data_IF_116052741933
#
_entry.id   IF_116052741933
#
_cell.length_a   1.000
_cell.length_b   1.000
_cell.length_c   1.000
_cell.angle_alpha   90.00
_cell.angle_beta   90.00
_cell.angle_gamma   90.00
#
_symmetry.space_group_name_H-M   'P 1'
#
loop_
_entity.id
_entity.type
_entity.pdbx_description
1 polymer ?
#
# COMPACT_ATOMS: atom_id res chain seq x y z
N UNK A 1 -14.52 12.83 -15.58
CA UNK A 1 -14.33 13.81 -14.32
C UNK A 1 -13.18 13.71 -13.76
N UNK A 2 -12.43 14.71 -13.54
CA UNK A 2 -11.00 14.54 -13.66
C UNK A 2 -10.45 14.15 -12.39
N UNK A 3 -9.38 13.36 -12.52
CA UNK A 3 -8.46 13.24 -10.88
C UNK A 3 -8.57 14.06 -9.53
N UNK A 4 -8.14 15.34 -10.28
CA UNK A 4 -8.92 16.46 -8.66
C UNK A 4 -10.00 15.96 -7.93
N UNK A 5 -11.28 15.58 -8.41
CA UNK A 5 -12.17 15.26 -7.69
C UNK A 5 -12.27 14.32 -6.68
N UNK A 6 -11.13 13.32 -7.11
CA UNK A 6 -10.74 11.96 -6.30
C UNK A 6 -9.74 12.35 -5.29
N UNK A 7 -8.87 13.62 -5.74
CA UNK A 7 -7.83 14.20 -4.68
C UNK A 7 -8.65 14.64 -3.46
N UNK A 8 -10.10 15.45 -3.64
CA UNK A 8 -10.40 16.41 -2.41
C UNK A 8 -10.83 15.39 -2.04
N UNK A 9 -11.78 14.26 -2.53
CA UNK A 9 -12.44 13.03 -1.64
C UNK A 9 -11.17 12.49 -0.65
N UNK A 10 -10.14 12.19 -1.16
CA UNK A 10 -9.08 11.42 -0.64
C UNK A 10 -8.71 12.32 0.55
N UNK A 11 -8.61 13.86 0.51
CA UNK A 11 -8.48 14.96 1.31
C UNK A 11 -9.40 14.82 2.48
N UNK A 12 -9.98 14.90 2.76
CA UNK A 12 -11.37 14.59 3.54
C UNK A 12 -11.55 13.58 4.29
N UNK A 13 -11.35 12.84 3.76
CA UNK A 13 -11.03 11.24 4.09
C UNK A 13 -9.89 11.24 5.28
N UNK A 14 -8.51 11.53 4.90
CA UNK A 14 -7.65 12.18 5.83
C UNK A 14 -7.76 12.91 6.41
N UNK A 15 -8.51 14.17 6.94
CA UNK A 15 -9.04 14.91 7.87
C UNK A 15 -9.73 14.04 9.02
N UNK A 16 -10.75 13.51 8.50
CA UNK A 16 -11.74 13.24 9.11
C UNK A 16 -10.99 11.65 10.00
N UNK A 17 -9.86 11.16 9.09
CA UNK A 17 -9.25 9.83 10.31
C UNK A 17 -8.51 10.45 11.16
N UNK A 18 -7.94 12.18 11.13
CA UNK A 18 -7.36 12.28 12.24
C UNK A 18 -8.31 12.61 13.60
N UNK A 19 -9.59 12.02 13.19
CA UNK A 19 -10.38 12.70 14.32
C UNK A 19 -11.28 11.20 14.72
N UNK A 20 -11.56 10.35 13.80
CA UNK A 20 -12.13 9.24 14.22
C UNK A 20 -11.55 7.84 13.33
N UNK A 21 -11.98 6.73 13.87
CA UNK A 21 -11.64 5.51 13.23
C UNK A 21 -12.67 4.99 11.93
N UNK A 22 -12.17 4.27 10.87
CA UNK A 22 -12.73 4.26 9.45
C UNK A 22 -13.87 3.98 10.26
N UNK A 23 -14.73 2.78 10.60
CA UNK A 23 -15.76 2.09 10.91
C UNK A 23 -16.48 3.42 11.22
N UNK A 24 -16.12 4.13 12.11
CA UNK A 24 -17.20 5.47 12.85
C UNK A 24 -17.07 6.94 11.41
N UNK A 25 -16.86 6.42 10.37
CA UNK A 25 -16.64 7.49 9.47
C UNK A 25 -18.05 7.06 8.64
N UNK A 26 -18.50 8.11 8.36
CA UNK A 26 -19.60 7.95 7.34
C UNK A 26 -19.18 8.91 5.78
N UNK A 27 -19.62 8.23 4.82
CA UNK A 27 -19.69 8.99 3.21
C UNK A 27 -20.58 10.15 3.24
N UNK A 28 -21.59 10.28 4.14
CA UNK A 28 -22.14 11.84 4.31
C UNK A 28 -21.10 12.91 4.95
N UNK A 29 -20.46 12.10 5.54
CA UNK A 29 -19.15 13.68 6.21
C UNK A 29 -17.93 13.98 5.24
N UNK A 30 -17.32 12.94 4.96
CA UNK A 30 -16.53 12.81 3.65
C UNK A 30 -17.69 13.96 2.65
N UNK A 31 -18.36 13.64 2.13
CA UNK A 31 -19.07 14.72 0.51
C UNK A 31 -19.31 16.21 1.49
N UNK A 32 -19.81 16.05 2.96
CA UNK A 32 -19.54 17.77 3.41
C UNK A 32 -18.44 18.10 3.71
N UNK A 33 -17.17 17.26 3.78
CA UNK A 33 -15.87 18.19 4.01
C UNK A 33 -15.41 18.17 2.44
N UNK A 34 -15.47 17.81 1.48
CA UNK A 34 -15.05 17.47 0.24
C UNK A 34 -15.98 18.78 -0.76
N UNK A 35 -17.13 18.81 0.03
CA UNK A 35 -17.84 20.09 -0.84
C UNK A 35 -18.65 19.34 -2.02
N UNK A 36 -19.04 17.64 -1.80
CA UNK A 36 -19.57 17.22 -3.17
C UNK A 36 -21.18 16.52 -2.79
N UNK A 37 -21.73 16.49 -3.78
CA UNK A 37 -23.01 15.40 -3.48
C UNK A 37 -22.62 13.80 -3.44
N UNK A 38 -23.42 13.33 -2.57
CA UNK A 38 -23.29 11.58 -2.35
C UNK A 38 -23.69 11.07 -3.95
N UNK A 39 -24.12 11.35 -5.13
CA UNK A 39 -23.72 10.57 -5.66
C UNK A 39 -22.14 10.33 -7.12
N UNK A 40 -21.74 11.67 -6.41
CA UNK A 40 -20.43 11.58 -7.13
C UNK A 40 -19.43 11.46 -6.25
N UNK A 41 -19.83 11.09 -4.92
CA UNK A 41 -18.46 10.33 -4.30
C UNK A 41 -18.98 8.83 -4.61
N UNK A 42 -19.72 8.02 -5.17
CA UNK A 42 -20.28 6.73 -5.41
C UNK A 42 -20.34 6.77 -7.44
N UNK A 43 -19.85 7.95 -7.85
CA UNK A 43 -19.30 7.86 -9.09
C UNK A 43 -17.89 7.26 -8.96
N UNK A 44 -17.27 7.92 -8.15
CA UNK A 44 -15.95 7.67 -8.26
C UNK A 44 -15.55 6.67 -7.16
N UNK A 45 -16.07 5.96 -5.92
CA UNK A 45 -15.77 4.98 -4.91
C UNK A 45 -16.78 4.32 -4.53
N UNK A 46 -16.65 2.90 -4.35
CA UNK A 46 -17.86 2.26 -3.79
C UNK A 46 -18.17 2.70 -2.78
N UNK A 47 -17.43 2.68 -1.39
CA UNK A 47 -17.32 3.07 -0.47
C UNK A 47 -16.28 3.71 -0.07
N UNK A 48 -16.28 3.83 1.12
CA UNK A 48 -15.02 4.47 1.77
C UNK A 48 -13.63 3.45 2.32
N UNK A 49 -14.14 2.15 2.34
CA UNK A 49 -12.81 1.61 2.21
C UNK A 49 -12.16 1.18 0.86
N UNK A 50 -13.21 1.10 -0.48
CA UNK A 50 -12.32 1.68 -1.61
C UNK A 50 -11.41 2.76 -2.03
N UNK A 51 -12.26 3.74 -1.38
CA UNK A 51 -11.24 5.02 -1.10
C UNK A 51 -9.93 4.67 -0.52
N UNK A 52 -9.91 3.99 0.83
CA UNK A 52 -8.53 4.04 1.46
C UNK A 52 -7.96 3.44 0.78
N UNK A 53 -8.10 2.55 0.05
CA UNK A 53 -7.15 1.23 -0.57
C UNK A 53 -6.75 2.48 -2.19
N UNK A 54 -7.18 2.81 -2.79
CA UNK A 54 -6.91 4.07 -3.46
C UNK A 54 -6.14 5.01 -3.12
N UNK A 55 -6.61 5.92 -1.86
CA UNK A 55 -5.55 6.38 -1.27
C UNK A 55 -4.07 6.11 -1.23
N UNK A 56 -3.95 4.24 -0.96
CA UNK A 56 -3.09 3.81 -0.76
C UNK A 56 -1.95 3.63 -2.25
N UNK A 57 -2.71 3.17 -3.00
CA UNK A 57 -2.38 2.94 -4.35
C UNK A 57 -2.18 3.90 -5.01
N UNK A 58 -2.66 4.88 -4.80
CA UNK A 58 -2.16 6.26 -5.68
C UNK A 58 -0.99 6.41 -5.09
N UNK A 59 -0.28 6.73 -3.82
CA UNK A 59 0.62 7.15 -3.65
C UNK A 59 1.83 6.13 -3.52
N UNK A 60 1.86 4.52 -3.64
CA UNK A 60 2.73 3.59 -4.38
C UNK A 60 2.98 3.23 -6.01
N UNK A 61 1.96 3.68 -6.97
CA UNK A 61 1.25 3.17 -8.43
C UNK A 61 2.66 3.38 -9.00
N UNK A 62 3.67 4.40 -8.89
CA UNK A 62 4.90 4.69 -9.54
C UNK A 62 5.91 4.28 -8.65
N UNK A 63 5.44 3.13 -7.70
CA UNK A 63 6.89 2.29 -6.78
C UNK A 63 7.95 1.66 -7.76
N UNK A 64 9.12 1.75 -8.10
CA UNK A 64 9.93 0.63 -8.39
C UNK A 64 10.53 -0.30 -6.90
N UNK A 65 9.75 -1.50 -7.49
CA UNK A 65 9.95 -2.60 -6.39
C UNK A 65 11.19 -3.22 -6.03
N UNK A 66 12.30 -2.78 -6.92
CA UNK A 66 13.38 -3.41 -6.64
C UNK A 66 14.42 -2.37 -6.54
N UNK A 67 14.33 -1.29 -6.55
CA UNK A 67 14.99 -0.16 -5.89
C UNK A 67 14.55 0.17 -4.38
N UNK A 68 16.03 -0.28 -3.73
CA UNK A 68 15.61 0.38 -2.19
C UNK A 68 15.59 1.64 -2.22
N UNK A 69 16.03 2.85 -2.86
CA UNK A 69 15.70 4.12 -2.64
C UNK A 69 13.96 4.44 -2.69
N UNK A 70 13.97 3.80 -3.92
CA UNK A 70 12.08 3.85 -4.58
C UNK A 70 11.34 3.16 -3.42
N UNK A 71 11.73 2.21 -2.80
CA UNK A 71 11.41 1.55 -1.27
C UNK A 71 11.40 2.31 -0.07
N UNK A 72 12.28 3.11 0.13
CA UNK A 72 12.29 3.72 1.38
C UNK A 72 11.43 5.21 0.87
N UNK A 73 11.44 5.91 -0.21
CA UNK A 73 10.59 7.20 0.17
C UNK A 73 9.45 6.58 -0.13
N UNK A 74 8.85 5.58 -0.34
CA UNK A 74 7.50 5.09 -0.25
C UNK A 74 7.17 5.03 1.63
N UNK A 75 8.23 3.69 1.97
CA UNK A 75 7.92 3.85 3.66
C UNK A 75 7.92 5.05 3.97
N UNK A 76 8.86 6.51 3.49
CA UNK A 76 8.92 7.34 4.68
C UNK A 76 7.68 8.52 4.02
N UNK A 77 7.07 8.28 2.93
CA UNK A 77 5.88 9.10 2.57
C UNK A 77 4.96 8.31 3.93
N UNK A 78 4.65 6.89 4.25
CA UNK A 78 3.79 6.16 4.65
C UNK A 78 3.98 6.69 5.95
N UNK A 79 5.10 7.03 6.67
CA UNK A 79 5.45 7.45 8.31
C UNK A 79 5.54 9.14 7.74
N UNK A 80 5.34 9.78 7.09
CA UNK A 80 4.73 11.53 6.89
C UNK A 80 3.17 11.20 7.39
N UNK A 81 2.48 10.51 6.60
CA UNK A 81 1.02 9.74 6.91
C UNK A 81 0.81 9.34 7.81
N UNK A 82 1.89 9.34 9.26
CA UNK A 82 1.45 8.09 10.12
C UNK A 82 -0.03 7.75 10.55
N UNK A 83 -0.73 8.75 10.88
CA UNK A 83 -1.90 8.62 11.04
C UNK A 83 -3.45 7.98 10.49
N UNK A 84 -3.21 8.48 9.49
CA UNK A 84 -3.95 7.84 8.37
C UNK A 84 -3.48 6.18 8.11
N UNK A 85 -2.46 5.90 7.90
CA UNK A 85 -1.79 4.39 8.17
C UNK A 85 -2.02 4.01 9.11
N UNK A 86 -2.18 3.80 11.12
CA UNK A 86 -2.27 3.66 12.02
C UNK A 86 -3.73 3.32 11.65
N UNK A 87 -4.66 4.45 11.74
CA UNK A 87 -6.16 4.37 11.75
C UNK A 87 -6.41 3.32 11.26
N UNK A 88 -6.30 2.96 9.28
CA UNK A 88 -6.09 2.30 8.77
C UNK A 88 -5.74 0.83 8.97
N UNK A 89 -4.73 0.65 10.21
CA UNK A 89 -4.52 -0.64 10.49
C UNK A 89 -4.83 -1.11 11.24
N UNK A 90 -5.84 -0.28 12.43
CA UNK A 90 -6.42 -0.55 13.53
C UNK A 90 -8.10 -0.86 13.26
N UNK A 91 -8.05 -0.50 11.80
CA UNK A 91 -9.48 -0.80 11.58
C UNK A 91 -9.40 -2.70 11.26
N UNK A 92 -10.58 -3.21 11.94
CA UNK A 92 -10.91 -4.71 12.08
C UNK A 92 -12.35 -5.09 11.35
N UNK A 93 -13.01 -3.89 10.76
CA UNK A 93 -14.85 -3.65 10.51
C UNK A 93 -14.95 -4.57 9.27
N UNK A 94 -13.66 -4.35 8.16
CA UNK A 94 -13.95 -5.19 6.82
C UNK A 94 -12.53 -5.52 6.30
N UNK A 95 -12.06 -5.67 5.01
CA UNK A 95 -10.75 -6.12 4.62
C UNK A 95 -9.79 -5.14 5.18
N UNK A 96 -9.33 -5.75 6.02
CA UNK A 96 -7.96 -4.78 6.47
C UNK A 96 -6.61 -4.14 5.46
N UNK A 97 -6.69 -3.38 5.36
CA UNK A 97 -5.25 -2.44 4.86
C UNK A 97 -4.68 -3.52 4.68
N UNK A 98 -3.29 -3.93 5.23
CA UNK A 98 -2.83 -5.01 5.07
C UNK A 98 -3.04 -6.13 3.74
N UNK A 99 -4.47 -6.31 3.65
CA UNK A 99 -4.49 -7.34 2.82
C UNK A 99 -4.59 -6.73 1.34
N UNK A 100 -5.25 -5.76 1.16
CA UNK A 100 -4.93 -5.16 0.12
C UNK A 100 -3.34 -4.70 -0.62
N UNK A 101 -2.75 -4.31 0.37
CA UNK A 101 -1.19 -4.23 0.16
C UNK A 101 -0.41 -5.16 -0.06
N UNK A 102 -0.85 -6.25 0.47
CA UNK A 102 -0.53 -7.70 -0.07
C UNK A 102 -0.56 -8.41 -1.28
N UNK A 103 -2.09 -8.05 -1.38
CA UNK A 103 -2.67 -8.43 -2.84
C UNK A 103 -1.81 -7.72 -4.03
N UNK A 104 -1.57 -6.89 -3.65
CA UNK A 104 -0.99 -5.45 -4.91
C UNK A 104 0.26 -5.59 -4.80
N UNK A 105 0.96 -6.17 -3.85
CA UNK A 105 2.59 -6.37 -3.65
C UNK A 105 3.25 -7.74 -4.44
N UNK A 106 2.30 -8.78 -4.17
CA UNK A 106 1.99 -10.10 -4.64
C UNK A 106 1.57 -9.98 -6.46
N UNK A 107 0.85 -9.10 -6.88
CA UNK A 107 0.52 -9.06 -8.02
C UNK A 107 1.92 -8.40 -9.03
N UNK A 108 2.14 -7.53 -8.35
CA UNK A 108 3.49 -6.64 -8.79
C UNK A 108 4.50 -7.50 -8.77
N UNK A 109 5.15 -8.29 -8.02
CA UNK A 109 6.12 -9.33 -7.90
C UNK A 109 5.87 -9.93 -8.98
N UNK A 110 4.27 -10.62 -8.80
CA UNK A 110 4.29 -11.87 -10.16
C UNK A 110 4.39 -11.42 -11.52
N UNK A 111 4.00 -9.92 -11.87
CA UNK A 111 4.14 -9.69 -13.08
C UNK A 111 5.60 -9.30 -13.44
N UNK A 112 6.35 -8.65 -12.26
CA UNK A 112 7.90 -8.47 -12.63
C UNK A 112 8.67 -9.36 -13.05
N UNK A 113 8.35 -11.04 -12.37
CA UNK A 113 8.73 -12.15 -12.42
C UNK A 113 8.34 -12.40 -14.20
N UNK A 114 7.24 -12.84 -14.35
CA UNK A 114 6.44 -13.07 -15.45
C UNK A 114 7.55 -12.30 -16.61
N UNK A 115 7.48 -11.02 -16.45
CA UNK A 115 8.23 -9.86 -17.64
C UNK A 115 9.62 -10.80 -17.58
N UNK A 116 10.54 -11.14 -16.72
CA UNK A 116 11.82 -11.49 -16.59
C UNK A 116 11.87 -13.07 -16.97
N UNK A 117 11.04 -13.43 -16.83
CA UNK A 117 11.14 -14.89 -17.35
C UNK A 117 10.51 -15.37 -18.84
N UNK A 118 9.71 -14.03 -19.14
CA UNK A 118 9.10 -14.28 -20.46
C UNK A 118 8.21 -15.50 -20.22
N UNK A 119 7.48 -15.41 -19.62
CA UNK A 119 6.36 -16.28 -18.59
C UNK A 119 5.20 -15.96 -18.24
N UNK A 120 4.28 -16.51 -18.84
CA UNK A 120 2.83 -16.21 -18.33
C UNK A 120 2.39 -17.46 -16.62
N UNK A 121 3.30 -17.99 -16.79
CA UNK A 121 3.15 -19.29 -15.91
C UNK A 121 4.22 -19.69 -14.45
N UNK A 122 4.08 -18.67 -13.53
CA UNK A 122 5.13 -19.09 -12.66
C UNK A 122 5.33 -20.45 -12.23
N UNK A 123 6.17 -21.46 -11.27
CA UNK A 123 6.02 -22.92 -10.80
C UNK A 123 5.74 -22.01 -9.26
N UNK A 124 5.24 -23.28 -8.84
CA UNK A 124 4.50 -23.38 -7.54
C UNK A 124 5.50 -22.55 -6.03
N UNK A 125 6.45 -22.94 -6.55
CA UNK A 125 7.58 -22.93 -5.35
C UNK A 125 8.22 -20.87 -5.46
N UNK A 126 8.50 -20.59 -6.65
CA UNK A 126 8.28 -19.06 -6.76
C UNK A 126 6.93 -18.60 -6.61
N UNK A 127 5.90 -18.89 -6.93
CA UNK A 127 4.63 -18.09 -6.24
C UNK A 127 4.58 -18.04 -4.66
N UNK A 128 4.89 -19.15 -4.01
CA UNK A 128 5.29 -19.27 -2.44
C UNK A 128 5.87 -18.49 -2.19
N UNK A 129 7.55 -18.10 -2.58
CA UNK A 129 8.43 -17.00 -2.32
C UNK A 129 8.34 -15.81 -2.32
N UNK A 130 7.65 -15.19 -3.60
CA UNK A 130 6.72 -14.23 -3.81
C UNK A 130 5.75 -13.70 -2.81
N UNK A 131 4.87 -14.51 -2.57
CA UNK A 131 4.06 -14.54 -1.21
C UNK A 131 4.55 -14.30 0.42
N UNK A 132 5.85 -15.30 0.43
CA UNK A 132 6.42 -15.11 2.00
C UNK A 132 7.10 -14.27 1.53
N UNK A 133 7.90 -13.27 0.95
CA UNK A 133 8.42 -12.24 0.74
C UNK A 133 7.41 -11.21 1.37
N UNK A 134 6.31 -11.25 0.32
CA UNK A 134 5.33 -9.77 0.48
C UNK A 134 5.09 -9.60 1.89
N UNK A 135 4.42 -10.71 2.60
CA UNK A 135 4.25 -10.74 3.66
C UNK A 135 4.67 -10.46 4.77
N UNK A 136 6.14 -11.05 4.67
CA UNK A 136 7.57 -9.92 5.47
C UNK A 136 7.47 -8.78 5.12
N UNK A 137 7.62 -7.99 4.29
CA UNK A 137 7.28 -6.88 3.83
C UNK A 137 6.56 -5.88 3.79
N UNK A 138 5.44 -6.87 4.12
CA UNK A 138 4.29 -6.10 4.44
C UNK A 138 3.66 -5.67 6.26
N UNK A 139 4.17 -7.07 6.58
CA UNK A 139 4.27 -7.05 8.24
C UNK A 139 4.92 -6.30 8.75
N UNK A 140 6.38 -6.49 8.69
CA UNK A 140 7.19 -5.68 8.92
C UNK A 140 7.19 -4.36 8.57
N UNK A 141 6.49 -3.56 7.67
CA UNK A 141 6.15 -1.99 7.36
C UNK A 141 5.35 -1.49 8.75
N UNK A 142 3.90 -2.35 8.62
CA UNK A 142 3.30 -2.07 9.81
C UNK A 142 4.10 -2.25 11.14
N UNK A 143 4.67 -3.00 11.36
CA UNK A 143 5.30 -3.25 12.91
C UNK A 143 6.53 -2.25 12.60
N UNK A 144 7.11 -1.77 11.79
CA UNK A 144 7.71 -0.95 11.60
C UNK A 144 6.84 0.75 11.99
N UNK A 145 6.15 0.78 11.01
CA UNK A 145 5.65 1.98 11.31
C UNK A 145 5.01 2.07 12.51
N UNK A 146 4.35 1.52 13.13
CA UNK A 146 3.65 1.56 14.75
C UNK A 146 4.18 1.69 15.92
N UNK A 147 5.79 1.26 15.81
CA UNK A 147 6.23 0.73 17.08
C UNK A 147 7.55 1.55 17.19
N UNK A 148 8.24 1.50 15.74
CA UNK A 148 9.60 1.57 15.87
C UNK A 148 9.91 3.11 15.16
N UNK A 149 10.26 4.25 16.47
CA UNK A 149 10.50 5.31 15.90
C UNK A 149 12.29 5.90 15.46
N UNK A 150 13.06 4.65 15.97
CA UNK A 150 14.18 5.42 15.72
C UNK A 150 14.63 4.48 14.32
N UNK A 151 14.51 3.35 13.68
CA UNK A 151 14.68 2.65 12.16
C UNK A 151 14.07 3.81 11.19
N UNK A 152 15.12 4.19 10.60
CA UNK A 152 15.19 5.13 9.39
C UNK A 152 14.40 4.45 8.03
N UNK A 153 13.58 5.12 7.13
CA UNK A 153 13.25 4.42 5.77
C UNK A 153 13.96 3.57 5.04
N UNK A 154 15.33 3.75 4.90
CA UNK A 154 16.63 3.75 4.23
C UNK A 154 16.92 2.25 4.74
N UNK A 155 17.15 2.39 6.24
CA UNK A 155 17.29 0.94 7.04
C UNK A 155 16.16 -0.13 6.77
N UNK A 156 15.15 0.20 6.60
CA UNK A 156 14.14 -0.82 6.38
C UNK A 156 14.12 -1.43 4.61
N UNK A 157 14.53 -0.58 3.94
CA UNK A 157 14.13 -0.84 2.39
C UNK A 157 15.79 -1.33 2.07
N UNK A 158 16.67 -1.25 2.85
CA UNK A 158 18.13 -2.22 3.09
C UNK A 158 17.62 -3.79 3.49
N UNK A 159 16.95 -3.61 4.43
CA UNK A 159 16.40 -4.80 5.74
C UNK A 159 15.77 -5.74 4.51
N UNK A 160 14.66 -5.26 3.64
CA UNK A 160 13.78 -5.78 2.43
C UNK A 160 14.76 -6.35 1.70
N UNK A 161 15.62 -5.99 0.60
CA UNK A 161 16.70 -6.18 -0.30
C UNK A 161 17.49 -7.47 0.49
N UNK A 162 18.25 -6.85 1.82
CA UNK A 162 19.13 -8.54 2.39
C UNK A 162 17.57 -9.56 2.22
N UNK A 163 16.65 -9.62 3.00
CA UNK A 163 15.84 -10.57 3.27
C UNK A 163 15.17 -11.13 1.98
N UNK A 164 15.05 -10.60 0.69
CA UNK A 164 14.40 -11.08 -0.45
C UNK A 164 15.27 -12.67 -0.69
N UNK A 165 14.41 -13.48 -1.01
CA UNK A 165 14.59 -15.06 -0.93
C UNK A 165 15.39 -15.24 -2.41
N UNK A 166 16.98 -16.32 -1.83
CA UNK A 166 17.77 -16.40 -3.48
C UNK A 166 17.19 -16.52 -4.34
N UNK A 167 15.82 -17.27 -4.60
CA UNK A 167 15.05 -17.46 -5.80
C UNK A 167 14.35 -16.27 -6.60
N UNK A 168 14.34 -15.57 -6.26
CA UNK A 168 13.57 -13.86 -5.91
C UNK A 168 14.50 -13.10 -6.48
N UNK A 169 16.16 -13.36 -5.90
CA UNK A 169 17.01 -12.21 -6.17
C UNK A 169 17.62 -12.67 -7.36
N UNK A 170 18.01 -13.80 -7.93
CA UNK A 170 18.58 -14.88 -8.75
C UNK A 170 17.96 -14.31 -10.26
N UNK A 171 16.39 -14.15 -10.40
CA UNK A 171 15.62 -13.52 -11.04
C UNK A 171 15.90 -11.70 -11.26
N UNK A 172 15.66 -11.35 -10.16
CA UNK A 172 15.27 -9.87 -9.69
C UNK A 172 16.58 -8.86 -10.52
N UNK A 173 17.77 -9.78 -10.27
CA UNK A 173 18.83 -8.86 -10.04
C UNK A 173 20.54 -9.72 -10.47
N UNK A 174 19.85 -10.57 -11.42
CA UNK A 174 20.79 -11.79 -12.40
C UNK A 174 22.01 -10.90 -12.87
N UNK A 175 22.56 -9.70 -12.89
CA UNK A 175 23.43 -8.58 -13.45
C UNK A 175 23.84 -7.50 -12.35
N UNK A 176 23.08 -7.48 -11.03
CA UNK A 176 23.66 -6.72 -9.83
C UNK A 176 25.20 -6.40 -9.37
#
# INVERSE_FOLDING_TARGET
MSNRTKLWIAEAMRQLMTQKSLDKIRVTEICQIANIERPTFYYHFKDKYDLVSWIFFNTITNTNILSTESIAKNLATMKQDFLFYKRAYEDTSQTPLWKYMFDYFVAKYTQKAQELLATSNLNQELQFDIRFYCYGCVGISREWLLFDKNTSAEVIAQRYFNAMPVSLRTIFFKDS
#
